data_IF_725893508746
#
_entry.id   IF_725893508746
#
_cell.length_a   1.000
_cell.length_b   1.000
_cell.length_c   1.000
_cell.angle_alpha   90.00
_cell.angle_beta   90.00
_cell.angle_gamma   90.00
#
_symmetry.space_group_name_H-M   'P 1'
#
loop_
_entity.id
_entity.type
_entity.pdbx_description
1 polymer ?
#
# COMPACT_ATOMS: atom_id res chain seq x y z
N UNK A 1 13.02 16.65 -25.45
CA UNK A 1 13.50 17.80 -25.04
C UNK A 1 14.88 17.77 -24.41
N UNK A 2 16.03 17.52 -24.91
CA UNK A 2 17.01 16.87 -23.56
C UNK A 2 17.78 17.85 -23.22
N UNK A 3 17.64 18.32 -21.96
CA UNK A 3 18.35 19.10 -21.12
C UNK A 3 19.59 18.21 -20.60
N UNK A 4 20.83 18.06 -21.58
CA UNK A 4 22.01 17.75 -20.99
C UNK A 4 22.54 18.86 -19.66
N UNK A 5 22.04 18.65 -18.76
CA UNK A 5 23.45 19.45 -17.48
C UNK A 5 24.42 18.64 -17.20
N UNK A 6 25.45 18.45 -18.04
CA UNK A 6 26.63 18.23 -17.75
C UNK A 6 27.61 19.05 -16.56
N UNK A 7 27.12 18.33 -15.37
CA UNK A 7 28.28 18.93 -13.86
C UNK A 7 29.01 18.40 -14.13
N UNK A 8 30.37 18.75 -14.20
CA UNK A 8 31.43 17.94 -14.65
C UNK A 8 32.18 17.26 -13.20
N UNK A 9 31.09 16.62 -12.17
CA UNK A 9 31.75 16.16 -10.57
C UNK A 9 30.56 14.66 -10.78
N UNK A 10 30.57 14.40 -11.48
CA UNK A 10 29.64 12.76 -11.72
C UNK A 10 30.09 11.55 -12.11
N UNK A 11 31.80 11.87 -12.35
CA UNK A 11 32.20 10.24 -12.55
C UNK A 11 32.62 9.66 -11.47
N UNK A 12 32.48 10.11 -9.97
CA UNK A 12 32.80 9.70 -9.02
C UNK A 12 31.99 8.39 -8.04
N UNK A 13 30.15 8.69 -8.59
CA UNK A 13 29.69 7.93 -8.42
C UNK A 13 29.34 6.08 -7.97
N UNK A 14 30.89 5.86 -8.92
CA UNK A 14 31.33 5.00 -8.91
C UNK A 14 32.62 4.10 -7.97
N UNK A 15 33.07 4.88 -7.14
CA UNK A 15 34.16 4.86 -6.26
C UNK A 15 34.31 4.68 -4.69
N UNK A 16 32.69 4.50 -4.37
CA UNK A 16 32.37 4.22 -2.76
C UNK A 16 32.47 2.30 -2.92
N UNK A 17 32.52 1.70 -1.65
CA UNK A 17 32.55 0.73 -1.02
C UNK A 17 31.13 0.24 -1.27
N UNK A 18 29.83 0.93 -1.15
CA UNK A 18 29.00 1.11 -0.74
C UNK A 18 27.73 0.69 -2.19
N UNK A 19 28.49 0.72 -3.22
CA UNK A 19 27.42 0.47 -4.58
C UNK A 19 26.91 -1.02 -4.24
N UNK A 20 26.43 -1.21 -4.85
CA UNK A 20 25.28 -2.46 -5.22
C UNK A 20 25.37 -2.55 -6.94
N UNK A 21 26.08 -3.79 -7.39
CA UNK A 21 26.21 -4.03 -8.58
C UNK A 21 24.85 -4.34 -9.18
N UNK A 22 24.06 -3.87 -10.19
CA UNK A 22 22.56 -4.60 -10.60
C UNK A 22 22.96 -6.11 -11.20
N UNK A 23 22.34 -6.42 -10.62
CA UNK A 23 22.52 -7.84 -11.62
C UNK A 23 21.27 -8.61 -12.01
N UNK A 24 20.85 -8.96 -12.77
CA UNK A 24 19.34 -9.58 -13.42
C UNK A 24 18.96 -10.66 -12.57
N UNK A 25 17.65 -9.90 -12.24
CA UNK A 25 17.12 -11.29 -11.54
C UNK A 25 17.19 -10.86 -9.75
N UNK A 26 18.00 -10.12 -9.65
CA UNK A 26 17.98 -9.58 -8.35
C UNK A 26 17.55 -8.86 -7.80
N UNK A 27 17.00 -8.83 -6.19
CA UNK A 27 16.29 -7.37 -5.82
C UNK A 27 16.92 -6.63 -4.31
N UNK A 28 16.63 -5.94 -4.30
CA UNK A 28 17.40 -5.14 -2.94
C UNK A 28 16.07 -4.66 -2.21
N UNK A 29 15.94 -4.65 -0.77
CA UNK A 29 15.27 -3.91 -0.13
C UNK A 29 15.75 -3.23 0.82
N UNK A 30 15.26 -2.05 1.32
CA UNK A 30 15.66 -1.35 2.29
C UNK A 30 14.23 -0.41 3.01
N UNK A 31 14.32 0.03 4.57
CA UNK A 31 13.30 0.48 4.63
C UNK A 31 14.27 2.30 4.46
N UNK A 32 12.88 2.77 4.59
CA UNK A 32 13.21 4.29 4.54
C UNK A 32 12.42 5.14 5.97
N UNK A 33 12.08 4.10 6.90
CA UNK A 33 12.04 4.50 8.51
C UNK A 33 12.60 3.13 9.27
N UNK A 34 12.55 3.92 10.32
CA UNK A 34 12.77 3.52 11.87
C UNK A 34 11.55 2.64 12.31
N UNK A 35 12.13 1.69 12.86
CA UNK A 35 10.96 0.84 13.98
C UNK A 35 9.85 1.94 14.51
N UNK A 36 10.29 3.24 14.95
CA UNK A 36 10.08 4.37 15.84
C UNK A 36 8.77 5.44 14.87
N UNK A 37 8.84 5.03 13.28
CA UNK A 37 8.34 5.21 12.01
C UNK A 37 9.13 6.62 12.14
N UNK A 38 10.04 6.98 12.69
CA UNK A 38 10.98 8.03 12.20
C UNK A 38 11.64 8.11 10.72
N UNK A 39 11.64 9.08 9.84
CA UNK A 39 12.83 8.86 8.50
C UNK A 39 14.04 8.62 8.96
N UNK A 40 14.45 7.27 8.08
CA UNK A 40 15.71 6.97 8.29
C UNK A 40 16.74 7.55 7.23
N UNK A 41 17.95 8.28 7.55
CA UNK A 41 18.25 9.61 6.87
C UNK A 41 19.77 8.48 6.38
N UNK A 42 19.93 7.23 6.71
CA UNK A 42 20.70 6.73 6.19
C UNK A 42 20.07 5.70 5.14
N UNK A 43 18.84 5.73 4.70
CA UNK A 43 18.57 5.19 3.68
C UNK A 43 18.60 5.83 2.33
N UNK A 44 18.74 6.73 2.53
CA UNK A 44 19.35 7.71 1.25
C UNK A 44 20.16 6.95 0.35
N UNK A 45 19.52 6.90 -1.00
CA UNK A 45 20.01 6.32 -1.99
C UNK A 45 19.77 6.58 -3.43
N UNK A 46 20.85 6.79 -4.41
CA UNK A 46 20.68 7.41 -5.79
C UNK A 46 21.37 6.49 -6.80
N UNK A 47 20.97 6.36 -7.87
CA UNK A 47 21.43 5.78 -8.83
C UNK A 47 22.42 6.46 -9.74
N UNK A 48 23.73 5.61 -10.15
CA UNK A 48 25.00 6.03 -10.80
C UNK A 48 24.58 6.76 -12.14
N UNK A 49 24.82 7.28 -13.08
CA UNK A 49 24.68 7.25 -14.48
C UNK A 49 24.59 5.88 -15.10
N UNK A 50 24.38 5.51 -16.10
CA UNK A 50 25.08 4.43 -17.23
C UNK A 50 25.56 4.70 -17.87
N UNK A 51 26.73 4.20 -17.82
CA UNK A 51 27.86 4.74 -18.85
C UNK A 51 28.10 4.11 -19.93
N UNK A 52 27.26 2.66 -20.30
CA UNK A 52 27.37 1.98 -21.32
C UNK A 52 26.02 0.88 -21.25
N UNK A 53 25.26 0.59 -22.37
CA UNK A 53 24.19 0.31 -22.37
C UNK A 53 23.26 0.46 -21.66
N UNK A 54 22.06 -0.03 -21.53
CA UNK A 54 20.96 -0.22 -21.03
C UNK A 54 20.69 -0.93 -19.73
N UNK A 55 19.92 -0.33 -18.73
CA UNK A 55 19.88 -0.96 -17.58
C UNK A 55 18.01 -0.97 -16.96
N UNK A 56 17.48 -1.87 -17.12
CA UNK A 56 15.91 -1.27 -16.57
C UNK A 56 16.07 -2.07 -14.92
N UNK A 57 15.05 -1.79 -14.22
CA UNK A 57 14.55 -2.10 -13.14
C UNK A 57 12.99 -1.83 -12.61
N UNK A 58 12.51 -2.53 -11.72
CA UNK A 58 11.07 -2.13 -11.23
C UNK A 58 11.62 -1.56 -9.24
N UNK A 59 10.62 -0.44 -9.27
CA UNK A 59 10.40 -0.02 -7.52
C UNK A 59 9.33 -0.47 -7.42
N UNK A 60 9.05 -1.29 -6.30
CA UNK A 60 7.81 -1.50 -5.86
C UNK A 60 7.46 -1.15 -3.98
N UNK A 61 6.84 -0.06 -3.66
CA UNK A 61 6.33 0.77 -2.16
C UNK A 61 5.49 0.11 -1.52
N UNK A 62 6.14 -0.39 -0.26
CA UNK A 62 5.52 -0.97 0.83
C UNK A 62 4.95 0.37 1.63
N UNK A 63 3.75 0.93 1.95
CA UNK A 63 3.26 2.04 2.96
C UNK A 63 3.03 1.17 4.23
N UNK A 64 2.90 1.65 5.15
CA UNK A 64 2.88 1.84 6.54
C UNK A 64 1.40 1.64 6.31
N UNK A 65 0.89 2.68 5.90
CA UNK A 65 -0.74 2.82 5.95
C UNK A 65 -1.05 2.48 4.45
N UNK A 66 -2.24 2.00 4.53
CA UNK A 66 -3.13 1.45 3.01
C UNK A 66 -3.13 3.15 2.26
N UNK A 67 -2.60 3.49 1.09
CA UNK A 67 -2.91 4.17 0.07
C UNK A 67 -4.40 3.95 -0.44
N UNK A 68 -5.43 4.34 0.40
CA UNK A 68 -6.71 4.01 -0.45
C UNK A 68 -6.38 5.13 -1.21
N UNK A 69 -6.33 4.34 -2.70
CA UNK A 69 -7.06 4.96 -4.17
C UNK A 69 -7.99 5.89 -3.79
N UNK A 70 -7.70 7.58 -3.30
CA UNK A 70 -8.56 8.33 -3.79
C UNK A 70 -9.63 8.02 -4.79
N UNK A 71 -10.31 7.34 -5.39
CA UNK A 71 -11.53 7.92 -5.57
C UNK A 71 -12.22 7.29 -5.14
N UNK A 72 -13.11 8.33 -4.12
CA UNK A 72 -14.04 8.63 -3.50
C UNK A 72 -14.68 9.27 -4.75
N UNK A 73 -14.87 8.05 -5.80
CA UNK A 73 -16.57 7.85 -6.04
C UNK A 73 -17.34 7.86 -4.89
N UNK A 74 -18.15 8.65 -4.13
CA UNK A 74 -19.22 8.38 -3.63
C UNK A 74 -19.69 7.03 -3.90
N UNK A 75 -19.59 6.28 -3.60
CA UNK A 75 -20.30 4.84 -3.60
C UNK A 75 -21.75 5.31 -2.99
N UNK A 76 -22.43 5.56 -3.13
CA UNK A 76 -24.03 5.92 -2.26
C UNK A 76 -23.98 4.83 -1.39
N UNK A 77 -23.72 5.96 -0.40
CA UNK A 77 -23.60 4.83 1.65
C UNK A 77 -24.97 5.31 1.56
N UNK A 78 -26.01 5.04 0.72
CA UNK A 78 -27.44 4.91 1.29
C UNK A 78 -28.04 3.97 1.16
N UNK A 79 -27.41 2.77 0.75
CA UNK A 79 -28.15 1.64 0.56
C UNK A 79 -27.49 0.15 1.38
N UNK A 80 -28.03 0.84 2.43
CA UNK A 80 -28.24 -0.10 4.07
C UNK A 80 -28.70 -1.52 3.23
N UNK A 81 -28.36 -2.53 2.76
CA UNK A 81 -28.82 -3.56 2.39
C UNK A 81 -28.32 -4.79 3.15
N UNK A 82 -28.92 -5.75 3.25
CA UNK A 82 -28.33 -7.07 3.88
C UNK A 82 -27.79 -8.24 2.28
N UNK A 83 -26.81 -8.75 2.35
CA UNK A 83 -26.30 -9.30 1.70
C UNK A 83 -26.74 -10.68 1.34
N UNK A 84 -27.25 -11.17 1.85
CA UNK A 84 -27.90 -12.60 2.43
C UNK A 84 -29.38 -12.86 2.90
N UNK A 85 -30.44 -13.23 1.96
CA UNK A 85 -31.55 -13.59 1.90
C UNK A 85 -32.18 -14.07 3.89
N UNK A 86 -30.98 -14.60 4.30
CA UNK A 86 -31.28 -15.31 5.32
C UNK A 86 -30.76 -13.94 6.41
N UNK A 87 -30.64 -13.10 6.32
CA UNK A 87 -29.67 -11.96 7.56
C UNK A 87 -31.41 -11.70 8.17
N UNK A 88 -32.49 -11.45 7.92
CA UNK A 88 -33.97 -11.36 9.13
C UNK A 88 -33.82 -12.36 9.77
N UNK A 89 -33.83 -13.57 9.60
CA UNK A 89 -34.13 -14.54 10.41
C UNK A 89 -33.18 -15.31 11.46
N UNK A 90 -31.38 -14.99 10.96
CA UNK A 90 -30.50 -14.46 11.59
C UNK A 90 -30.41 -13.61 12.94
N UNK A 91 -31.07 -12.59 12.43
CA UNK A 91 -31.28 -11.40 13.42
C UNK A 91 -32.19 -11.61 14.18
N UNK A 92 -33.41 -12.31 14.12
CA UNK A 92 -34.22 -12.87 14.94
C UNK A 92 -34.30 -13.89 15.98
N UNK A 93 -32.93 -14.52 15.43
CA UNK A 93 -32.42 -15.64 16.35
C UNK A 93 -31.23 -14.85 17.09
N UNK A 94 -30.98 -13.52 17.06
CA UNK A 94 -30.11 -13.00 17.72
C UNK A 94 -28.68 -13.32 17.29
N UNK A 95 -28.39 -13.42 16.47
CA UNK A 95 -27.25 -13.26 15.61
C UNK A 95 -26.04 -11.97 15.45
N UNK A 96 -26.75 -11.05 15.48
CA UNK A 96 -26.38 -9.53 15.90
C UNK A 96 -25.45 -9.33 17.13
N UNK A 97 -25.76 -10.26 18.38
CA UNK A 97 -25.28 -10.52 19.68
C UNK A 97 -24.18 -11.32 19.42
N UNK A 98 -24.72 -12.43 18.72
CA UNK A 98 -23.89 -13.73 19.21
C UNK A 98 -22.87 -14.02 18.09
N UNK A 99 -23.01 -13.06 17.05
CA UNK A 99 -22.21 -12.86 15.55
C UNK A 99 -21.88 -11.69 15.56
N UNK A 100 -21.54 -10.75 16.28
CA UNK A 100 -21.31 -9.01 15.71
C UNK A 100 -20.32 -9.05 14.25
N UNK A 101 -19.36 -9.49 14.59
CA UNK A 101 -18.41 -9.49 12.91
C UNK A 101 -19.18 -9.85 11.93
N UNK A 102 -19.60 -11.16 11.63
CA UNK A 102 -20.11 -11.34 10.43
C UNK A 102 -21.70 -10.73 10.43
N UNK A 103 -22.66 -10.34 11.09
CA UNK A 103 -23.94 -9.78 11.05
C UNK A 103 -23.72 -7.95 10.86
N UNK A 104 -22.63 -7.40 11.95
CA UNK A 104 -22.83 -5.76 11.57
C UNK A 104 -21.55 -5.43 11.35
N UNK A 105 -20.19 -6.41 11.08
CA UNK A 105 -18.95 -5.58 10.60
C UNK A 105 -18.16 -5.48 11.49
N UNK A 106 -16.79 -5.10 11.09
CA UNK A 106 -15.52 -4.91 11.88
C UNK A 106 -15.03 -3.42 11.21
N UNK A 107 -13.56 -2.89 11.45
CA UNK A 107 -13.05 -2.09 10.92
C UNK A 107 -12.54 -2.17 9.22
N UNK A 108 -12.32 -3.50 8.98
CA UNK A 108 -11.83 -4.43 8.10
C UNK A 108 -12.93 -4.89 6.91
N UNK A 109 -13.82 -4.99 7.60
CA UNK A 109 -15.13 -5.93 6.85
C UNK A 109 -16.67 -5.26 7.12
N UNK A 110 -17.78 -4.80 6.19
CA UNK A 110 -18.60 -4.04 6.04
C UNK A 110 -19.34 -4.81 6.87
N UNK A 111 -19.80 -6.40 6.47
CA UNK A 111 -20.56 -7.33 7.81
C UNK A 111 -22.08 -7.32 6.33
N UNK A 112 -22.50 -8.46 6.61
CA UNK A 112 -23.52 -9.52 5.75
C UNK A 112 -24.96 -9.05 5.87
N UNK A 113 -24.94 -8.35 6.90
CA UNK A 113 -26.45 -8.37 7.70
C UNK A 113 -26.76 -6.82 8.74
N UNK A 114 -26.58 -5.95 7.53
CA UNK A 114 -26.72 -4.67 8.84
C UNK A 114 -27.65 -3.96 8.62
N UNK A 115 -28.54 -4.12 7.80
CA UNK A 115 -29.72 -3.87 7.47
C UNK A 115 -30.60 -4.37 8.73
N UNK A 116 -30.67 -5.32 8.98
CA UNK A 116 -30.87 -6.71 9.56
C UNK A 116 -30.90 -6.21 11.21
N UNK A 117 -30.05 -5.87 11.74
CA UNK A 117 -29.00 -5.30 12.52
C UNK A 117 -29.25 -4.11 13.22
N UNK A 118 -29.97 -3.65 12.33
CA UNK A 118 -29.89 -2.02 12.52
C UNK A 118 -28.42 -1.19 12.78
N UNK A 119 -27.81 -1.82 11.89
CA UNK A 119 -26.54 -1.02 12.01
C UNK A 119 -26.06 -0.30 10.84
N UNK A 120 -26.78 0.19 10.69
CA UNK A 120 -27.42 1.20 9.21
C UNK A 120 -28.89 1.20 9.09
#
# INVERSE_FOLDING_TARGET
MYSQWKSSSWSDCGKSNEILQPVKGNAILFFSLHMNTAPDKSSFHARCPILKGDMWSAIKFFSIRSISRRNVSTISYDDCTDEDDQCPAWAATGECQRNPVYMVGSPDYYGTCRKSCNAC
#
